data_IF_365343203378
#
_entry.id   IF_365343203378
#
_cell.length_a   1.000
_cell.length_b   1.000
_cell.length_c   1.000
_cell.angle_alpha   90.00
_cell.angle_beta   90.00
_cell.angle_gamma   90.00
#
_symmetry.space_group_name_H-M   'P 1'
#
loop_
_entity.id
_entity.type
_entity.pdbx_description
1 polymer ?
#
# COMPACT_ATOMS: atom_id res chain seq x y z
N UNK A 1 7.66 7.71 14.05
CA UNK A 1 6.86 6.89 13.45
C UNK A 1 6.66 6.29 15.21
N UNK A 2 5.54 6.53 15.44
CA UNK A 2 5.43 5.73 16.63
C UNK A 2 4.88 4.40 16.43
N UNK A 3 5.29 3.25 17.33
CA UNK A 3 5.11 1.93 17.04
C UNK A 3 4.60 1.33 18.19
N UNK A 4 3.24 0.22 18.72
CA UNK A 4 2.51 -0.25 19.71
C UNK A 4 2.51 -1.40 19.44
N UNK A 5 2.23 -2.14 20.63
CA UNK A 5 2.37 -3.80 20.41
C UNK A 5 0.81 -3.69 20.82
N UNK A 6 -0.12 -4.82 20.23
CA UNK A 6 -1.03 -5.77 20.96
C UNK A 6 -0.29 -7.02 21.28
N UNK A 7 -0.22 -7.14 22.41
CA UNK A 7 0.04 -8.64 23.19
C UNK A 7 -1.46 -9.26 23.76
N UNK A 8 -1.46 -10.69 23.08
CA UNK A 8 -2.78 -11.41 23.47
C UNK A 8 -2.76 -11.62 25.03
N UNK A 9 -3.87 -11.30 25.74
CA UNK A 9 -3.96 -10.62 26.83
C UNK A 9 -4.28 -9.28 26.88
N UNK A 10 -5.16 -8.54 26.91
CA UNK A 10 -5.70 -7.02 27.41
C UNK A 10 -4.53 -6.47 28.41
N UNK A 11 -4.96 -5.24 28.07
CA UNK A 11 -4.11 -3.93 28.73
C UNK A 11 -2.46 -3.61 29.20
N UNK A 12 -1.97 -2.94 28.23
CA UNK A 12 -1.28 -1.81 28.04
C UNK A 12 -0.72 -1.31 27.27
N UNK A 13 -1.08 -0.57 25.92
CA UNK A 13 -0.33 0.12 24.74
C UNK A 13 0.70 0.85 25.59
N UNK A 14 2.15 -0.15 25.02
CA UNK A 14 3.58 0.55 25.35
C UNK A 14 4.17 0.92 24.07
N UNK A 15 4.23 1.94 23.85
CA UNK A 15 5.51 2.58 22.87
C UNK A 15 6.48 1.80 23.05
N UNK A 16 7.00 1.62 21.63
CA UNK A 16 8.46 0.59 21.87
C UNK A 16 9.71 1.39 20.38
N UNK A 17 10.62 1.32 20.64
CA UNK A 17 11.69 1.70 20.53
C UNK A 17 12.12 0.91 19.22
N UNK A 18 12.63 0.96 17.97
CA UNK A 18 12.83 0.44 16.94
C UNK A 18 14.05 -1.11 17.05
N UNK A 19 14.83 -0.69 18.34
CA UNK A 19 15.59 -1.88 19.08
C UNK A 19 14.94 -2.81 19.64
N UNK A 20 13.99 -2.72 19.76
CA UNK A 20 13.24 -3.50 20.86
C UNK A 20 12.67 -4.32 20.32
N UNK A 21 11.95 -4.76 18.83
CA UNK A 21 11.21 -5.61 17.88
C UNK A 21 11.68 -6.87 18.13
N UNK A 22 12.65 -7.47 17.92
CA UNK A 22 13.92 -8.52 18.66
C UNK A 22 14.33 -8.58 20.24
N UNK A 23 13.48 -9.57 21.03
CA UNK A 23 14.18 -9.76 21.99
C UNK A 23 15.58 -10.35 21.89
N UNK A 24 16.64 -9.74 22.70
CA UNK A 24 17.83 -10.42 23.01
C UNK A 24 18.29 -11.20 23.97
N UNK A 25 17.67 -12.18 23.47
CA UNK A 25 17.23 -14.02 24.38
C UNK A 25 18.18 -14.85 24.13
N UNK A 26 19.25 -14.88 24.86
CA UNK A 26 20.69 -16.13 24.78
C UNK A 26 19.93 -17.88 24.60
N UNK A 27 18.96 -18.06 24.38
CA UNK A 27 18.73 -19.55 24.44
C UNK A 27 18.92 -20.67 23.24
N UNK A 28 19.85 -21.41 23.61
CA UNK A 28 20.23 -22.27 22.60
C UNK A 28 19.08 -23.24 22.02
N UNK A 29 18.19 -23.27 22.53
CA UNK A 29 17.02 -24.07 21.54
C UNK A 29 16.26 -22.36 21.65
N UNK A 30 15.85 -21.87 20.73
CA UNK A 30 15.41 -20.73 20.07
C UNK A 30 13.79 -21.53 19.33
N UNK A 31 12.95 -21.42 19.20
CA UNK A 31 11.68 -21.61 18.44
C UNK A 31 12.27 -20.28 17.38
N UNK A 32 11.40 -20.80 16.21
CA UNK A 32 11.62 -19.32 14.96
C UNK A 32 10.42 -18.41 15.77
N UNK A 33 11.02 -17.34 15.84
CA UNK A 33 10.56 -15.61 16.18
C UNK A 33 10.06 -15.46 14.99
N UNK A 34 8.69 -15.23 15.11
CA UNK A 34 8.05 -14.62 13.70
C UNK A 34 6.78 -13.24 14.60
N UNK A 35 8.13 -12.31 14.31
CA UNK A 35 7.14 -10.58 14.45
C UNK A 35 6.24 -10.26 13.47
N UNK A 36 5.33 -9.84 13.43
CA UNK A 36 4.18 -9.35 12.49
C UNK A 36 4.05 -7.38 12.89
N UNK A 37 4.18 -6.90 12.33
CA UNK A 37 4.38 -5.42 11.55
C UNK A 37 3.40 -5.42 10.91
N UNK A 38 2.02 -4.48 11.76
CA UNK A 38 0.85 -3.99 11.27
C UNK A 38 0.52 -3.09 11.06
N UNK A 39 -0.33 -2.25 10.20
CA UNK A 39 -0.58 -0.63 10.08
C UNK A 39 -0.94 -0.97 8.68
N UNK A 40 -1.88 0.67 8.55
CA UNK A 40 -2.53 0.94 7.36
C UNK A 40 -2.02 1.21 6.53
N UNK A 41 -2.32 1.00 5.26
CA UNK A 41 -1.66 2.02 3.89
C UNK A 41 -0.54 2.95 3.89
N UNK A 42 0.12 3.22 3.47
CA UNK A 42 1.04 4.54 3.42
C UNK A 42 1.32 5.08 5.01
N UNK A 43 1.59 4.54 6.36
CA UNK A 43 1.93 4.44 7.47
C UNK A 43 3.34 4.28 7.71
N UNK A 44 3.92 3.74 6.65
CA UNK A 44 5.54 3.83 6.97
C UNK A 44 6.22 2.16 6.71
N UNK A 45 5.10 1.08 7.07
CA UNK A 45 6.07 0.18 7.22
C UNK A 45 7.09 -0.53 6.39
N UNK A 46 7.43 -0.36 4.97
CA UNK A 46 8.33 -0.79 4.42
C UNK A 46 9.61 0.38 5.23
N UNK A 47 9.18 1.54 5.15
CA UNK A 47 10.16 2.47 5.23
C UNK A 47 10.79 2.48 6.89
N UNK A 48 10.17 2.02 8.06
CA UNK A 48 10.28 1.86 8.75
C UNK A 48 11.47 -0.12 8.85
N UNK A 49 11.39 -0.93 7.98
CA UNK A 49 12.26 -2.18 7.71
C UNK A 49 13.38 -1.41 6.92
N UNK A 50 13.15 -0.31 6.01
CA UNK A 50 14.68 -0.26 5.47
C UNK A 50 15.41 0.92 6.40
N UNK A 51 14.37 1.23 7.25
CA UNK A 51 15.61 2.41 8.31
C UNK A 51 15.89 1.25 9.28
N UNK A 52 15.16 0.07 9.72
CA UNK A 52 15.66 -1.03 10.29
C UNK A 52 17.27 -1.91 9.92
N UNK A 53 17.17 -1.79 8.79
CA UNK A 53 17.89 -2.72 8.07
C UNK A 53 19.56 -1.85 8.11
N UNK A 54 18.95 -0.30 7.21
CA UNK A 54 20.22 0.33 7.74
C UNK A 54 20.52 0.83 9.17
N UNK A 55 19.85 0.72 9.91
CA UNK A 55 20.67 0.93 11.69
C UNK A 55 21.61 -0.54 11.67
N UNK A 56 21.13 -1.54 11.35
CA UNK A 56 21.89 -2.83 11.58
C UNK A 56 22.76 -3.05 10.83
N UNK A 57 22.85 -2.51 9.96
CA UNK A 57 24.15 -2.24 8.71
C UNK A 57 25.17 -1.10 9.51
N UNK A 58 24.69 -0.64 9.91
CA UNK A 58 26.10 0.21 11.03
C UNK A 58 25.97 -0.13 12.26
N UNK A 59 25.76 -1.79 12.70
CA UNK A 59 26.07 -1.63 14.00
C UNK A 59 25.85 -1.43 15.10
N UNK A 60 24.34 -0.38 14.81
CA UNK A 60 23.91 -0.35 16.04
C UNK A 60 22.52 -1.21 16.95
N UNK A 61 21.66 -1.35 15.93
CA UNK A 61 20.55 -2.68 16.39
C UNK A 61 20.88 -4.25 15.81
N UNK A 62 20.12 -4.74 16.46
CA UNK A 62 20.39 -6.12 16.16
C UNK A 62 21.60 -7.22 15.97
N UNK A 63 22.83 -7.11 16.93
CA UNK A 63 23.52 -7.49 16.47
C UNK A 63 23.84 -8.96 16.20
N UNK A 64 22.39 -9.69 16.94
CA UNK A 64 22.67 -10.86 16.71
C UNK A 64 22.12 -11.52 15.64
N UNK A 65 22.20 -11.11 14.72
CA UNK A 65 21.83 -11.02 13.78
C UNK A 65 22.69 -10.79 12.79
N UNK A 66 23.64 -12.20 11.82
CA UNK A 66 24.76 -11.81 11.06
C UNK A 66 24.38 -11.68 9.28
N UNK A 67 23.21 -12.10 9.24
CA UNK A 67 22.24 -11.75 7.78
C UNK A 67 21.21 -11.28 8.03
N UNK A 68 20.59 -10.31 7.31
CA UNK A 68 19.51 -9.85 7.09
C UNK A 68 18.74 -10.44 5.40
N UNK A 69 17.33 -11.27 5.62
CA UNK A 69 17.70 -11.33 4.30
C UNK A 69 16.25 -10.55 3.76
N UNK A 70 15.92 -9.08 2.78
CA UNK A 70 14.49 -8.56 2.53
C UNK A 70 14.05 -9.09 1.26
N UNK A 71 13.02 -9.68 1.43
CA UNK A 71 12.33 -10.23 0.22
C UNK A 71 10.91 -8.77 -0.27
N UNK A 72 10.34 -8.69 -1.06
CA UNK A 72 9.32 -7.81 -1.13
C UNK A 72 8.36 -9.15 -2.33
N UNK A 73 7.28 -9.23 -1.27
CA UNK A 73 6.13 -10.14 -1.29
C UNK A 73 5.54 -10.18 -2.64
N UNK A 74 5.68 -9.15 -3.45
CA UNK A 74 5.17 -8.81 -4.95
C UNK A 74 6.32 -9.36 -6.03
N UNK A 75 7.48 -8.71 -5.36
CA UNK A 75 8.69 -9.66 -6.30
C UNK A 75 9.02 -11.11 -6.48
N UNK A 76 8.55 -11.67 -5.32
CA UNK A 76 8.26 -13.07 -4.87
C UNK A 76 6.94 -13.95 -5.76
N UNK A 77 6.26 -13.36 -5.56
CA UNK A 77 4.73 -13.66 -6.36
C UNK A 77 4.98 -13.76 -7.40
N UNK A 78 5.85 -12.88 -8.22
CA UNK A 78 5.93 -12.89 -10.29
C UNK A 78 6.52 -14.21 -10.36
N UNK A 79 7.37 -14.84 -9.42
CA UNK A 79 8.06 -16.18 -9.82
C UNK A 79 7.02 -17.56 -10.01
N UNK A 80 6.77 -17.40 -11.17
CA UNK A 80 5.49 -18.45 -11.50
C UNK A 80 6.19 -20.11 -11.52
N UNK A 81 7.33 -20.01 -12.15
CA UNK A 81 8.62 -21.19 -11.57
C UNK A 81 8.66 -21.64 -10.53
N UNK A 82 8.82 -23.10 -10.18
CA UNK A 82 9.00 -23.74 -8.97
C UNK A 82 10.72 -23.66 -8.38
N UNK A 83 10.90 -23.21 -7.57
CA UNK A 83 12.02 -22.40 -6.60
C UNK A 83 12.33 -23.66 -5.63
N UNK A 84 13.34 -22.76 -4.96
CA UNK A 84 13.83 -23.13 -3.82
C UNK A 84 14.57 -21.94 -2.59
N UNK A 85 14.25 -22.32 -1.79
CA UNK A 85 15.26 -21.05 -0.63
C UNK A 85 16.25 -20.89 -1.08
N UNK A 86 17.49 -21.95 -1.63
CA UNK A 86 18.52 -21.64 -2.05
C UNK A 86 18.41 -20.28 -3.23
N UNK A 87 17.91 -20.23 -4.04
CA UNK A 87 17.60 -20.21 -5.46
C UNK A 87 16.88 -18.83 -5.18
N UNK A 88 16.12 -18.67 -4.45
CA UNK A 88 15.42 -17.02 -3.84
C UNK A 88 16.38 -16.82 -3.15
N UNK A 89 17.23 -16.66 -2.78
CA UNK A 89 18.19 -15.71 -1.78
C UNK A 89 19.16 -15.78 -2.73
N UNK A 90 19.78 -16.84 -3.89
CA UNK A 90 21.14 -16.54 -4.44
C UNK A 90 20.72 -15.43 -5.84
N UNK A 91 19.30 -15.60 -5.68
CA UNK A 91 19.25 -14.14 -7.24
C UNK A 91 18.41 -13.11 -6.50
N UNK A 92 18.23 -12.91 -5.30
CA UNK A 92 18.27 -11.44 -4.53
C UNK A 92 19.24 -11.51 -4.11
N UNK A 93 20.85 -12.08 -3.77
CA UNK A 93 21.88 -12.13 -3.15
C UNK A 93 23.07 -12.69 -3.61
N UNK A 94 23.38 -12.71 -5.33
CA UNK A 94 24.42 -13.50 -6.08
C UNK A 94 25.80 -13.94 -5.36
N UNK A 95 26.12 -12.70 -4.52
CA UNK A 95 27.65 -12.81 -4.00
C UNK A 95 27.23 -13.76 -3.03
N UNK A 96 26.41 -14.27 -2.14
CA UNK A 96 25.70 -15.24 -0.88
C UNK A 96 26.52 -16.85 -1.19
N UNK A 97 26.24 -16.96 -2.43
CA UNK A 97 25.78 -18.84 -3.13
C UNK A 97 26.77 -19.20 -2.97
N UNK A 98 28.27 -19.23 -2.61
CA UNK A 98 29.48 -20.48 -2.01
C UNK A 98 28.94 -20.18 -0.33
N UNK A 99 28.53 -19.62 -0.10
CA UNK A 99 28.04 -19.22 1.95
C UNK A 99 27.03 -19.95 2.35
N UNK A 100 25.73 -19.68 1.73
CA UNK A 100 24.57 -20.71 1.99
C UNK A 100 24.78 -21.48 2.20
N UNK A 101 25.06 -22.45 2.08
CA UNK A 101 24.93 -23.92 3.15
C UNK A 101 25.79 -23.58 4.64
N UNK A 102 26.80 -22.97 4.95
CA UNK A 102 27.41 -22.82 5.86
C UNK A 102 26.29 -21.49 6.58
N UNK A 103 25.75 -20.39 5.95
CA UNK A 103 24.72 -20.13 6.58
C UNK A 103 23.67 -21.31 7.63
N UNK A 104 23.06 -21.87 6.79
CA UNK A 104 21.64 -22.81 7.03
C UNK A 104 22.29 -23.71 8.18
N UNK A 105 22.95 -23.59 8.68
CA UNK A 105 23.80 -24.30 9.87
C UNK A 105 23.73 -23.80 11.19
N UNK A 106 23.53 -21.95 10.81
CA UNK A 106 23.47 -21.26 12.02
C UNK A 106 22.24 -20.72 11.62
N UNK A 107 21.00 -20.94 11.99
CA UNK A 107 19.66 -20.38 11.67
C UNK A 107 19.50 -19.39 12.46
N UNK A 108 20.22 -19.15 13.50
CA UNK A 108 19.32 -18.34 14.97
C UNK A 108 20.13 -17.16 14.74
N UNK A 109 21.16 -16.66 13.51
CA UNK A 109 21.61 -15.67 13.38
C UNK A 109 20.84 -15.05 12.26
N UNK A 110 20.13 -15.69 11.58
CA UNK A 110 19.44 -15.30 9.96
C UNK A 110 17.94 -14.49 10.64
N UNK A 111 17.90 -13.40 9.95
CA UNK A 111 16.61 -12.72 10.17
C UNK A 111 15.86 -12.65 8.34
N UNK A 112 14.61 -13.20 8.37
CA UNK A 112 14.43 -13.20 7.07
C UNK A 112 13.22 -11.92 7.48
N UNK A 113 13.31 -11.36 6.39
CA UNK A 113 11.92 -10.10 5.93
C UNK A 113 10.98 -10.13 4.98
N UNK A 114 9.88 -10.27 5.19
CA UNK A 114 8.83 -10.22 3.96
C UNK A 114 7.97 -9.27 4.33
N UNK A 115 8.31 -8.32 3.22
CA UNK A 115 7.49 -6.97 3.38
C UNK A 115 6.49 -7.16 1.93
N UNK A 116 5.65 -5.82 2.16
CA UNK A 116 4.34 -5.87 1.35
C UNK A 116 3.60 -7.62 1.48
N UNK A 117 3.28 -7.79 2.52
CA UNK A 117 2.57 -9.63 2.60
C UNK A 117 1.39 -9.08 2.18
N UNK A 118 0.51 -8.02 1.84
CA UNK A 118 -0.54 -7.72 1.66
C UNK A 118 -1.21 -7.53 0.18
N UNK A 119 -0.29 -8.46 -0.58
CA UNK A 119 -0.14 -8.31 -2.44
C UNK A 119 -0.70 -9.62 -2.56
N UNK A 120 -0.90 -10.24 -2.10
CA UNK A 120 -1.03 -12.40 -1.77
C UNK A 120 -2.61 -12.50 -3.00
N UNK A 121 -2.68 -12.26 -4.13
CA UNK A 121 -3.85 -12.41 -5.19
C UNK A 121 -3.98 -14.28 -4.62
N UNK A 122 -3.12 -15.08 -4.59
CA UNK A 122 -3.28 -16.51 -4.36
C UNK A 122 -3.27 -16.26 -2.68
N UNK A 123 -3.89 -17.06 -1.83
CA UNK A 123 -4.27 -16.81 -0.72
C UNK A 123 -2.94 -18.21 -0.12
N UNK A 124 -1.84 -17.70 0.58
CA UNK A 124 -1.18 -18.50 0.95
C UNK A 124 -2.42 -19.23 1.90
N UNK A 125 -2.59 -20.74 1.79
CA UNK A 125 -3.33 -20.91 3.11
C UNK A 125 -2.78 -21.46 4.16
N UNK A 126 -2.56 -21.39 4.86
CA UNK A 126 -1.61 -22.24 6.00
C UNK A 126 -2.24 -22.28 6.94
N UNK A 127 -3.46 -22.88 6.32
CA UNK A 127 -4.11 -24.61 6.62
C UNK A 127 -4.22 -25.38 6.27
N UNK A 128 -3.78 -26.75 7.51
CA UNK A 128 -3.64 -28.23 7.37
C UNK A 128 -4.80 -29.23 6.91
N UNK A 129 -5.27 -27.97 5.66
CA UNK A 129 -6.33 -28.87 5.26
C UNK A 129 -5.88 -30.49 4.11
N UNK A 130 -5.29 -31.78 4.85
CA UNK A 130 -5.45 -33.05 4.48
C UNK A 130 -5.63 -33.56 3.29
N UNK A 131 -6.95 -32.75 2.85
CA UNK A 131 -8.17 -32.96 1.78
C UNK A 131 -8.19 -32.67 0.15
N UNK A 132 -6.96 -31.58 -0.29
CA UNK A 132 -6.25 -31.96 -1.12
C UNK A 132 -5.15 -33.29 -1.72
N UNK A 133 -5.80 -34.44 -2.48
CA UNK A 133 -5.49 -35.36 -3.19
C UNK A 133 -4.06 -34.72 -3.95
N UNK A 134 -3.34 -33.65 -3.90
CA UNK A 134 -1.85 -33.77 -4.35
C UNK A 134 -0.73 -34.25 -3.02
N UNK A 135 -0.01 -34.42 -3.61
CA UNK A 135 1.05 -34.42 -2.50
C UNK A 135 1.85 -32.88 -2.11
N UNK A 136 1.08 -32.43 -1.11
CA UNK A 136 1.72 -31.26 -0.06
C UNK A 136 3.47 -31.94 -0.07
N UNK A 137 4.07 -31.98 -0.87
CA UNK A 137 5.51 -32.50 0.04
C UNK A 137 6.20 -31.13 1.08
N UNK A 138 6.00 -31.22 2.15
CA UNK A 138 6.64 -30.34 3.03
C UNK A 138 7.39 -29.97 2.84
N UNK A 139 8.03 -28.43 2.09
CA UNK A 139 9.49 -28.06 1.96
C UNK A 139 10.52 -28.06 3.05
N UNK A 140 10.58 -29.05 3.72
CA UNK A 140 11.71 -29.55 5.20
C UNK A 140 13.30 -28.57 4.66
N UNK A 141 13.71 -28.81 3.17
CA UNK A 141 15.01 -28.63 2.69
C UNK A 141 15.26 -27.27 2.04
N UNK A 142 15.99 -26.22 2.27
CA UNK A 142 16.29 -25.23 1.89
C UNK A 142 16.68 -25.41 0.01
N UNK A 143 16.91 -26.69 -0.30
CA UNK A 143 17.07 -26.95 -1.74
C UNK A 143 15.75 -27.79 -2.22
N UNK A 144 14.96 -27.70 -1.82
CA UNK A 144 13.59 -28.50 -2.25
C UNK A 144 12.39 -27.98 -2.99
N UNK A 145 12.47 -28.19 -4.28
CA UNK A 145 12.04 -26.82 -5.51
C UNK A 145 10.23 -26.98 -4.97
N UNK A 146 9.86 -26.21 -4.81
CA UNK A 146 8.43 -25.68 -4.68
C UNK A 146 7.96 -24.62 -5.23
N UNK A 147 6.80 -24.48 -4.89
CA UNK A 147 6.26 -22.85 -5.05
C UNK A 147 6.57 -21.83 -3.86
N UNK A 148 6.27 -20.57 -4.47
CA UNK A 148 7.05 -19.48 -3.21
C UNK A 148 6.36 -19.21 -2.00
N UNK A 149 4.70 -19.47 -2.24
CA UNK A 149 3.71 -19.67 -1.43
C UNK A 149 3.92 -20.76 -0.57
N UNK A 150 4.01 -22.20 -0.63
CA UNK A 150 4.88 -22.70 0.13
C UNK A 150 6.06 -22.43 0.44
N UNK A 151 7.24 -22.08 0.51
CA UNK A 151 8.56 -21.80 0.80
C UNK A 151 8.07 -20.92 2.31
N UNK A 152 7.62 -19.69 1.50
CA UNK A 152 6.59 -18.89 2.68
C UNK A 152 6.17 -19.34 3.88
N UNK A 153 5.18 -20.28 3.59
CA UNK A 153 4.54 -21.01 4.24
C UNK A 153 5.31 -21.93 5.50
N UNK A 154 6.46 -22.92 4.86
CA UNK A 154 6.90 -23.12 5.96
C UNK A 154 7.92 -22.63 6.83
N UNK A 155 8.56 -21.65 5.87
CA UNK A 155 9.61 -20.82 6.73
C UNK A 155 8.55 -19.85 7.96
N UNK A 156 7.79 -19.18 7.60
CA UNK A 156 7.15 -18.79 8.80
C UNK A 156 6.03 -20.22 9.86
N UNK A 157 5.65 -21.25 9.46
CA UNK A 157 5.65 -21.98 10.11
C UNK A 157 6.77 -22.64 11.51
N UNK A 158 8.20 -21.88 11.06
CA UNK A 158 9.31 -22.45 11.53
C UNK A 158 9.62 -24.16 10.88
N UNK A 159 9.21 -24.88 10.29
CA UNK A 159 9.35 -25.98 9.75
C UNK A 159 10.82 -25.85 8.82
N UNK A 160 11.25 -24.83 7.67
CA UNK A 160 12.16 -24.79 7.03
C UNK A 160 12.97 -23.88 7.83
N UNK A 161 14.14 -23.99 8.23
CA UNK A 161 15.20 -23.27 8.51
C UNK A 161 14.60 -23.10 10.70
N UNK A 162 14.46 -24.00 10.83
CA UNK A 162 13.80 -23.71 12.37
C UNK A 162 14.85 -23.01 13.36
N UNK A 163 14.62 -22.13 14.07
CA UNK A 163 15.50 -21.19 14.86
C UNK A 163 15.15 -19.81 14.19
N UNK A 164 15.67 -19.09 13.06
CA UNK A 164 15.74 -18.29 12.39
C UNK A 164 14.60 -17.38 12.90
N UNK A 165 14.81 -15.87 12.56
CA UNK A 165 13.94 -14.70 13.20
C UNK A 165 13.26 -14.70 11.64
N UNK A 166 11.85 -14.34 12.18
CA UNK A 166 10.68 -13.65 10.69
C UNK A 166 10.33 -12.01 11.26
N UNK A 167 10.72 -11.61 10.06
CA UNK A 167 9.76 -10.38 10.09
C UNK A 167 8.51 -10.18 9.27
N UNK A 168 7.06 -10.07 9.51
CA UNK A 168 6.73 -9.66 7.88
C UNK A 168 5.86 -8.45 8.35
N UNK A 169 5.84 -7.69 7.30
CA UNK A 169 5.31 -6.44 7.44
C UNK A 169 3.67 -6.38 6.71
N UNK A 170 2.88 -6.76 6.86
CA UNK A 170 1.08 -7.19 6.62
C UNK A 170 0.21 -5.77 7.30
N UNK A 171 -0.89 -6.04 6.48
CA UNK A 171 -2.30 -5.14 6.48
C UNK A 171 -2.82 -6.09 7.79
N UNK A 172 -3.56 -5.21 8.56
CA UNK A 172 -4.38 -5.85 10.07
C UNK A 172 -5.67 -6.63 9.75
N UNK A 173 -5.90 -7.10 8.67
CA UNK A 173 -7.05 -7.93 8.38
C UNK A 173 -6.31 -9.57 7.94
N UNK A 174 -5.11 -9.52 7.65
CA UNK A 174 -4.19 -10.58 7.15
C UNK A 174 -3.73 -11.31 8.43
N UNK A 175 -3.87 -10.29 10.13
CA UNK A 175 -3.73 -10.93 11.29
C UNK A 175 -4.70 -12.46 10.85
N UNK A 176 -5.98 -12.44 10.85
CA UNK A 176 -6.24 -13.80 11.15
C UNK A 176 -5.66 -14.50 10.48
N UNK A 177 -4.94 -14.60 9.20
CA UNK A 177 -4.00 -15.55 8.32
C UNK A 177 -2.87 -15.72 9.33
N UNK A 178 -2.16 -15.11 9.10
CA UNK A 178 -1.15 -15.42 10.61
C UNK A 178 -1.53 -15.85 11.85
N UNK A 179 -2.76 -15.84 12.96
CA UNK A 179 -3.29 -16.46 13.95
C UNK A 179 -3.20 -17.36 13.95
N UNK A 180 -3.04 -18.57 12.93
CA UNK A 180 -2.88 -19.92 12.27
C UNK A 180 -1.32 -20.26 12.80
N UNK A 181 -0.44 -19.10 12.26
CA UNK A 181 0.91 -19.44 12.62
C UNK A 181 1.30 -19.48 14.04
N UNK A 182 2.56 -20.11 14.32
CA UNK A 182 3.32 -19.93 15.90
C UNK A 182 3.70 -18.31 15.67
N UNK A 183 2.86 -17.24 15.62
CA UNK A 183 3.10 -15.67 15.65
C UNK A 183 3.42 -15.56 17.04
N UNK A 184 5.22 -15.08 17.44
CA UNK A 184 5.42 -14.88 18.74
C UNK A 184 4.80 -13.11 19.62
N UNK A 185 4.89 -12.29 18.33
CA UNK A 185 4.61 -10.55 18.24
C UNK A 185 3.84 -10.00 17.26
N UNK A 186 3.06 -9.38 17.52
CA UNK A 186 2.38 -8.24 16.96
C UNK A 186 2.78 -7.17 17.21
N UNK A 187 3.06 -6.00 16.14
CA UNK A 187 3.88 -4.78 16.49
C UNK A 187 2.58 -3.64 15.37
N UNK A 188 2.06 -3.30 16.39
CA UNK A 188 1.17 -2.01 15.07
C UNK A 188 1.88 -0.62 15.09
N UNK A 189 1.91 0.06 13.84
CA UNK A 189 2.21 1.28 13.70
C UNK A 189 0.92 2.36 13.73
N UNK A 190 1.30 3.60 14.30
CA UNK A 190 0.39 4.45 14.40
C UNK A 190 0.46 5.48 13.51
N UNK A 191 1.86 5.76 13.13
CA UNK A 191 2.36 6.77 12.48
C UNK A 191 3.24 8.12 13.01
N UNK A 192 3.05 9.41 12.82
CA UNK A 192 3.24 10.16 13.31
C UNK A 192 2.56 10.75 14.17
N UNK A 193 3.01 11.10 15.73
CA UNK A 193 2.77 12.35 16.84
C UNK A 193 2.92 13.56 16.39
N UNK A 194 2.40 14.57 16.72
CA UNK A 194 2.36 15.93 16.91
C UNK A 194 4.11 16.49 16.54
N UNK A 195 5.00 15.79 17.71
CA UNK A 195 6.00 15.96 17.27
C UNK A 195 7.01 15.54 16.24
N UNK A 196 6.53 14.68 15.89
CA UNK A 196 6.98 14.04 14.48
C UNK A 196 6.54 14.61 13.06
N UNK A 197 5.20 15.23 13.06
CA UNK A 197 4.27 15.80 12.43
C UNK A 197 5.45 17.21 11.87
N UNK A 198 5.69 18.15 12.90
CA UNK A 198 6.81 19.03 12.95
C UNK A 198 8.06 18.63 12.13
N UNK A 199 8.70 17.79 12.83
CA UNK A 199 10.11 17.62 12.45
C UNK A 199 10.15 17.00 11.17
N UNK A 200 8.95 16.62 10.65
CA UNK A 200 8.96 16.01 9.40
C UNK A 200 9.12 17.51 8.27
N UNK A 201 8.07 17.91 8.35
CA UNK A 201 7.90 19.27 7.75
C UNK A 201 9.34 20.39 7.81
N UNK A 202 9.25 20.68 8.83
CA UNK A 202 11.15 21.13 8.72
C UNK A 202 11.66 20.92 8.82
N UNK A 203 11.94 19.20 8.14
CA UNK A 203 12.91 18.63 7.77
C UNK A 203 12.70 18.20 5.97
N UNK A 204 11.10 18.72 5.84
CA UNK A 204 11.12 18.76 4.09
C UNK A 204 11.71 19.93 3.36
N UNK A 205 12.05 21.22 3.19
CA UNK A 205 12.13 21.95 2.56
C UNK A 205 13.91 22.49 2.95
N UNK A 206 14.61 22.93 1.74
CA UNK A 206 15.49 23.90 2.37
C UNK A 206 15.81 24.89 2.94
N UNK A 207 14.74 25.70 2.49
CA UNK A 207 14.28 26.54 3.22
C UNK A 207 13.00 26.51 4.99
N UNK A 208 14.33 26.79 5.24
CA UNK A 208 13.40 26.96 6.81
C UNK A 208 12.37 27.64 7.26
N UNK A 209 12.63 28.73 6.84
CA UNK A 209 11.38 29.76 6.71
C UNK A 209 10.02 29.68 6.13
N UNK A 210 9.80 29.34 4.29
CA UNK A 210 8.92 28.56 3.79
C UNK A 210 8.32 27.33 4.81
N UNK A 211 9.45 25.84 5.29
CA UNK A 211 9.21 24.75 6.11
C UNK A 211 8.31 25.14 7.89
N UNK A 212 8.47 26.75 7.92
CA UNK A 212 7.58 27.15 9.16
C UNK A 212 6.63 27.46 8.56
N UNK A 213 6.39 28.69 7.77
CA UNK A 213 5.14 28.79 7.39
C UNK A 213 4.01 27.95 6.49
N UNK A 214 4.40 26.72 5.77
CA UNK A 214 4.01 25.32 5.94
C UNK A 214 3.25 24.93 7.11
N UNK A 215 4.15 24.36 8.08
CA UNK A 215 3.88 23.69 9.16
C UNK A 215 3.00 24.64 9.64
N UNK A 216 2.88 26.19 10.15
CA UNK A 216 2.02 26.88 10.64
C UNK A 216 0.68 26.88 9.28
N UNK A 217 0.41 26.93 8.77
CA UNK A 217 -0.84 26.75 7.61
C UNK A 217 -1.40 25.39 7.75
N UNK A 218 -0.68 24.02 7.67
CA UNK A 218 -1.23 23.17 8.21
C UNK A 218 -1.68 22.75 9.45
N UNK A 219 -1.07 23.32 10.54
CA UNK A 219 -1.64 23.06 11.68
C UNK A 219 -2.69 24.27 11.99
N UNK A 220 -2.87 25.00 11.72
CA UNK A 220 -4.44 26.15 11.36
C UNK A 220 -5.40 25.63 11.03
N UNK A 221 -4.99 24.67 10.27
CA UNK A 221 -6.45 23.72 9.61
C UNK A 221 -6.70 22.59 9.58
N UNK A 222 -7.15 22.15 10.75
CA UNK A 222 -7.39 21.08 12.03
C UNK A 222 -7.95 19.66 10.67
N UNK A 223 -8.69 19.89 9.65
CA UNK A 223 -8.87 18.40 8.84
C UNK A 223 -7.45 18.34 7.88
N UNK A 224 -6.55 19.35 7.79
CA UNK A 224 -5.34 19.23 7.04
C UNK A 224 -4.16 18.10 8.21
N UNK A 225 -4.51 18.82 9.34
CA UNK A 225 -3.62 18.58 10.41
C UNK A 225 -3.97 16.92 11.13
N UNK A 226 -5.01 16.63 10.96
CA UNK A 226 -5.77 15.60 11.37
C UNK A 226 -5.07 14.12 10.68
N UNK A 227 -4.97 14.47 9.60
CA UNK A 227 -4.65 13.29 8.55
C UNK A 227 -2.95 12.98 8.42
N UNK A 228 -2.10 14.38 9.08
CA UNK A 228 -0.74 14.24 9.20
C UNK A 228 -0.24 13.19 9.54
N UNK A 229 -1.12 12.40 10.71
CA UNK A 229 -0.63 11.20 11.16
C UNK A 229 -0.20 10.03 10.29
N UNK A 230 -0.39 10.08 8.81
CA UNK A 230 -0.22 9.29 7.94
C UNK A 230 1.04 9.74 6.96
N UNK A 231 2.25 9.26 7.05
CA UNK A 231 3.82 10.18 6.63
C UNK A 231 3.40 10.31 5.32
N UNK A 232 2.43 9.10 4.50
CA UNK A 232 2.30 9.27 3.22
C UNK A 232 1.42 10.29 2.73
N UNK A 233 0.31 10.90 3.51
CA UNK A 233 -0.30 12.08 3.79
C UNK A 233 0.61 13.39 3.65
N UNK A 234 1.36 13.26 4.30
CA UNK A 234 2.64 14.24 4.85
C UNK A 234 3.41 14.58 3.91
N UNK A 235 4.11 13.28 2.88
CA UNK A 235 4.45 13.23 1.82
C UNK A 235 3.87 14.22 0.44
N UNK A 236 2.52 14.12 0.42
CA UNK A 236 1.85 14.33 -0.80
C UNK A 236 1.42 15.45 -0.42
N UNK A 237 1.17 16.15 0.96
CA UNK A 237 0.72 17.62 1.08
C UNK A 237 2.56 18.11 0.99
N UNK A 238 4.01 17.66 1.17
CA UNK A 238 4.61 18.64 0.86
C UNK A 238 5.29 18.75 -0.56
N UNK A 239 5.06 17.46 -1.36
CA UNK A 239 4.81 17.82 -3.22
C UNK A 239 3.55 18.84 -3.26
N UNK A 240 2.43 19.10 -3.09
CA UNK A 240 1.50 20.19 -2.98
C UNK A 240 2.44 21.40 -2.49
N UNK A 241 2.51 21.74 -1.24
CA UNK A 241 3.04 22.93 -1.03
C UNK A 241 4.37 23.20 -1.80
N UNK A 242 5.35 22.24 -2.25
CA UNK A 242 6.81 22.71 -2.78
C UNK A 242 5.82 23.31 -4.64
N UNK A 243 5.15 22.90 -5.00
CA UNK A 243 4.78 23.60 -5.95
C UNK A 243 4.56 25.32 -6.35
N UNK A 244 4.55 25.63 -4.32
CA UNK A 244 4.57 27.24 -4.22
C UNK A 244 5.96 27.75 -3.63
N UNK A 245 7.11 26.87 -3.69
CA UNK A 245 8.19 26.94 -3.39
C UNK A 245 8.56 28.86 -4.56
N UNK A 246 9.01 29.95 -3.75
CA UNK A 246 9.52 31.02 -4.86
C UNK A 246 10.22 30.41 -6.04
N UNK A 247 9.72 30.57 -6.60
CA UNK A 247 10.36 30.60 -8.06
C UNK A 247 10.58 31.68 -8.25
N UNK A 248 10.95 32.82 -8.13
CA UNK A 248 12.06 34.05 -8.24
C UNK A 248 10.79 35.08 -8.57
N UNK A 249 9.68 35.11 -8.79
CA UNK A 249 8.70 36.02 -9.43
C UNK A 249 7.12 36.27 -8.88
N UNK A 250 6.64 35.31 -8.56
CA UNK A 250 5.23 35.53 -7.74
C UNK A 250 4.65 34.67 -6.48
N UNK A 251 4.96 34.62 -4.55
CA UNK A 251 4.37 33.77 -3.97
C UNK A 251 2.60 34.27 -4.29
N UNK A 252 2.49 32.86 -4.94
CA UNK A 252 0.94 32.53 -4.64
C UNK A 252 0.70 32.14 -3.81
N UNK A 253 -0.24 32.29 -2.55
CA UNK A 253 -1.04 32.19 -1.66
C UNK A 253 -1.30 30.64 -1.40
N UNK A 254 -0.94 30.30 -0.49
CA UNK A 254 -1.43 28.88 -0.13
C UNK A 254 -3.35 28.67 0.16
N UNK A 255 -4.07 29.59 -0.08
CA UNK A 255 -5.44 29.58 0.40
C UNK A 255 -5.57 28.11 -0.78
N UNK A 256 -5.02 28.52 -1.95
CA UNK A 256 -5.65 27.24 -3.16
C UNK A 256 -5.79 26.17 -2.54
N UNK A 257 -5.05 25.71 -1.75
CA UNK A 257 -4.74 24.11 -1.04
C UNK A 257 -6.04 23.93 -0.35
N UNK A 258 -7.23 23.44 -0.67
CA UNK A 258 -8.38 22.89 -0.47
C UNK A 258 -7.93 21.55 0.46
N UNK A 259 -8.90 21.29 1.46
CA UNK A 259 -8.79 19.68 1.99
C UNK A 259 -9.40 18.77 1.17
N UNK A 260 -10.01 19.43 -0.07
CA UNK A 260 -10.29 18.54 -0.70
C UNK A 260 -9.22 18.16 -1.74
N UNK A 261 -8.76 19.40 -2.23
CA UNK A 261 -7.46 19.07 -3.25
C UNK A 261 -6.14 17.94 -2.38
N UNK A 262 -5.78 18.54 -1.36
CA UNK A 262 -5.50 17.81 -0.28
C UNK A 262 -5.14 15.83 -0.44
N UNK A 263 -6.97 15.84 0.03
CA UNK A 263 -7.03 14.48 -0.33
C UNK A 263 -7.22 13.58 -1.52
N UNK A 264 -7.97 14.43 -2.51
CA UNK A 264 -7.69 13.93 -3.71
C UNK A 264 -6.16 13.22 -4.11
N UNK A 265 -5.57 14.70 -4.05
CA UNK A 265 -3.49 14.11 -4.01
C UNK A 265 -3.50 12.84 -3.74
N UNK A 266 -3.48 12.63 -2.46
CA UNK A 266 -3.53 11.85 -1.44
C UNK A 266 -4.55 10.13 -1.79
N UNK A 267 -5.32 9.97 -2.31
CA UNK A 267 -6.19 9.33 -2.79
C UNK A 267 -5.39 8.73 -4.07
N UNK A 268 -4.91 9.51 -5.03
CA UNK A 268 -4.51 9.13 -5.97
C UNK A 268 -2.98 8.70 -5.88
N UNK A 269 -2.43 9.46 -5.39
CA UNK A 269 -0.97 8.59 -4.76
C UNK A 269 -1.02 7.57 -4.16
N UNK A 270 -2.11 7.26 -3.25
CA UNK A 270 -2.25 5.98 -2.69
C UNK A 270 -2.64 5.07 -3.73
N UNK A 271 -3.68 5.05 -4.43
CA UNK A 271 -3.75 3.78 -5.72
C UNK A 271 -2.32 3.68 -6.56
N UNK A 272 -1.82 4.76 -6.94
CA UNK A 272 -0.60 4.75 -7.94
C UNK A 272 0.49 3.76 -7.28
N UNK A 273 0.32 3.92 -5.72
CA UNK A 273 1.44 3.39 -5.18
C UNK A 273 1.38 1.67 -5.03
N UNK A 274 -0.21 1.38 -4.35
CA UNK A 274 -0.88 0.37 -3.96
C UNK A 274 -1.74 -0.84 -4.58
N UNK A 275 -2.15 -0.30 -5.93
CA UNK A 275 -2.63 -0.48 -6.99
C UNK A 275 -4.23 -0.44 -6.01
N UNK A 276 -5.33 -1.24 -7.24
CA UNK A 276 -7.05 -0.79 -6.48
C UNK A 276 -6.98 -2.56 -6.07
N UNK A 277 -6.73 -2.83 -4.87
CA UNK A 277 -7.00 -4.16 -4.62
C UNK A 277 -8.43 -4.01 -3.41
N UNK A 278 -9.64 -4.36 -3.80
CA UNK A 278 -10.80 -4.79 -3.43
C UNK A 278 -10.90 -4.18 -1.73
N UNK A 279 -9.91 -4.80 -1.11
CA UNK A 279 -9.92 -4.69 0.47
C UNK A 279 -8.67 -3.40 0.58
N UNK A 280 -7.90 -3.35 0.16
CA UNK A 280 -6.63 -2.38 0.07
C UNK A 280 -6.83 -1.03 0.61
N UNK A 281 -7.79 -0.91 -0.14
CA UNK A 281 -7.87 1.10 -0.17
C UNK A 281 -9.51 1.31 0.68
N UNK A 282 -10.31 0.15 0.77
CA UNK A 282 -11.36 1.22 1.26
C UNK A 282 -11.43 1.61 3.00
N UNK A 283 -10.51 0.75 3.93
CA UNK A 283 -10.54 2.05 4.86
C UNK A 283 -10.24 2.66 5.50
N UNK A 284 -9.12 3.26 3.83
CA UNK A 284 -8.18 4.31 4.37
C UNK A 284 -9.21 5.17 3.57
N UNK A 285 -9.83 5.32 2.48
CA UNK A 285 -11.26 5.73 1.15
C UNK A 285 -12.81 6.22 2.12
N UNK A 286 -12.62 5.70 3.21
CA UNK A 286 -13.74 5.24 4.05
C UNK A 286 -13.73 5.92 5.22
N UNK A 287 -12.09 6.33 5.35
CA UNK A 287 -11.66 7.10 6.71
C UNK A 287 -11.57 8.97 5.82
N UNK A 288 -11.14 9.08 4.94
CA UNK A 288 -10.83 10.37 4.02
C UNK A 288 -12.52 10.49 3.33
N UNK A 289 -13.20 9.77 3.38
CA UNK A 289 -14.67 10.21 2.79
C UNK A 289 -15.67 10.77 3.99
N UNK A 290 -15.31 10.04 4.64
CA UNK A 290 -15.83 10.52 6.53
C UNK A 290 -15.31 11.77 6.38
N UNK A 291 -14.08 11.95 6.92
CA UNK A 291 -13.36 12.92 7.08
C UNK A 291 -13.74 14.52 5.74
N UNK A 292 -13.69 13.97 4.73
CA UNK A 292 -13.94 14.46 3.97
C UNK A 292 -16.23 14.72 4.02
N UNK A 293 -16.07 15.24 5.42
CA UNK A 293 -17.60 16.00 5.38
C UNK A 293 -17.16 17.42 4.41
N UNK A 294 -16.69 17.34 3.32
CA UNK A 294 -17.24 18.12 2.01
C UNK A 294 -18.38 17.85 1.72
N UNK A 295 -19.68 18.81 1.47
CA UNK A 295 -20.81 18.51 1.09
C UNK A 295 -20.62 18.21 -0.79
N UNK A 296 -19.16 18.63 -1.03
CA UNK A 296 -19.06 18.79 -2.34
C UNK A 296 -17.32 18.47 -2.72
N UNK A 297 -17.28 17.61 -3.87
CA UNK A 297 -15.87 17.32 -4.79
C UNK A 297 -16.22 18.69 -5.90
N UNK A 298 -15.17 19.26 -6.45
CA UNK A 298 -15.13 19.99 -7.39
C UNK A 298 -14.68 18.92 -8.60
N UNK A 299 -13.40 18.36 -7.87
CA UNK A 299 -12.74 17.60 -9.02
C UNK A 299 -11.64 16.25 -8.17
N UNK A 300 -12.51 15.38 -8.72
CA UNK A 300 -11.63 14.28 -8.32
C UNK A 300 -10.74 13.44 -9.21
N UNK A 301 -9.02 13.30 -9.05
CA UNK A 301 -8.33 12.59 -10.39
C UNK A 301 -7.93 11.74 -10.16
N UNK A 302 -7.92 10.92 -10.92
CA UNK A 302 -7.77 9.52 -10.36
C UNK A 302 -7.31 8.20 -11.76
N UNK A 303 -6.34 9.08 -12.60
CA UNK A 303 -5.91 9.04 -14.06
C UNK A 303 -4.70 8.37 -13.47
N UNK A 304 -4.70 7.21 -14.03
CA UNK A 304 -3.13 6.31 -14.37
C UNK A 304 -3.35 5.29 -12.92
N UNK A 305 -4.53 5.42 -12.50
CA UNK A 305 -4.53 5.00 -10.81
C UNK A 305 -4.69 3.44 -10.89
N UNK A 306 -4.56 2.67 -11.90
CA UNK A 306 -5.00 1.00 -12.20
C UNK A 306 -6.13 0.72 -11.91
N UNK A 307 -7.67 1.42 -11.53
CA UNK A 307 -8.68 1.04 -10.78
C UNK A 307 -9.30 0.10 -11.63
N UNK A 308 -9.62 -0.83 -10.80
CA UNK A 308 -9.99 -2.15 -11.19
C UNK A 308 -11.84 -2.41 -10.56
N UNK A 309 -12.42 -2.67 -11.15
CA UNK A 309 -13.90 -3.28 -10.98
C UNK A 309 -13.79 -2.52 -9.55
N UNK A 310 -13.52 -3.37 -8.25
CA UNK A 310 -13.84 -3.57 -7.52
C UNK A 310 -13.47 -1.61 -6.48
N UNK A 311 -12.30 -1.35 -7.30
CA UNK A 311 -11.80 0.15 -6.71
C UNK A 311 -12.77 1.40 -7.09
N UNK A 312 -14.01 1.01 -8.06
CA UNK A 312 -15.03 1.16 -8.77
C UNK A 312 -16.05 1.60 -7.46
N UNK A 313 -16.38 0.58 -7.05
CA UNK A 313 -17.19 0.00 -6.43
C UNK A 313 -17.26 0.89 -5.05
N UNK A 314 -15.64 1.01 -4.47
CA UNK A 314 -15.61 1.94 -3.08
C UNK A 314 -15.90 3.14 -3.42
N UNK A 315 -15.13 3.78 -4.39
CA UNK A 315 -15.47 4.53 -4.83
C UNK A 315 -16.71 5.19 -5.09
N UNK A 316 -18.12 4.64 -5.46
CA UNK A 316 -19.52 4.97 -4.97
C UNK A 316 -19.56 6.05 -4.39
N UNK A 317 -18.99 6.10 -2.93
CA UNK A 317 -19.65 7.46 -2.39
C UNK A 317 -19.14 8.39 -2.32
N UNK A 318 -17.48 9.15 -2.97
CA UNK A 318 -17.35 9.82 -3.39
C UNK A 318 -17.62 10.36 -4.76
N UNK A 319 -17.88 9.56 -5.58
CA UNK A 319 -18.75 9.61 -6.84
C UNK A 319 -19.97 10.26 -6.69
N UNK A 320 -20.58 10.19 -5.65
CA UNK A 320 -22.35 10.67 -5.14
C UNK A 320 -22.01 12.20 -5.03
N UNK A 321 -20.50 12.51 -4.70
CA UNK A 321 -20.32 14.16 -3.75
C UNK A 321 -19.27 14.75 -5.18
N UNK A 322 -18.81 14.24 -6.17
CA UNK A 322 -18.23 14.51 -7.14
C UNK A 322 -18.78 15.21 -7.99
N UNK A 323 -18.35 16.64 -8.59
CA UNK A 323 -18.90 17.56 -10.01
C UNK A 323 -18.02 17.37 -10.85
N UNK A 324 -16.61 17.07 -11.10
CA UNK A 324 -16.00 16.41 -12.10
C UNK A 324 -14.64 15.09 -11.66
N UNK A 325 -15.29 14.20 -12.20
CA UNK A 325 -14.10 12.80 -12.27
C UNK A 325 -13.14 12.34 -13.13
N UNK A 326 -12.48 12.39 -13.07
CA UNK A 326 -11.25 11.73 -14.10
C UNK A 326 -10.70 9.87 -14.02
N UNK A 327 -10.80 9.52 -14.77
CA UNK A 327 -9.82 8.46 -14.68
C UNK A 327 -9.67 7.85 -15.91
N UNK A 328 -8.64 8.59 -16.50
CA UNK A 328 -8.37 8.21 -17.75
C UNK A 328 -7.11 7.18 -17.54
N UNK A 329 -6.64 6.25 -18.36
CA UNK A 329 -5.96 5.21 -18.62
C UNK A 329 -5.76 4.72 -17.63
N UNK A 330 -6.83 3.75 -16.55
CA UNK A 330 -7.02 3.07 -15.67
C UNK A 330 -7.37 1.79 -15.71
N UNK A 331 -7.20 0.87 -17.14
CA UNK A 331 -7.06 -0.15 -17.61
C UNK A 331 -8.72 -0.95 -17.55
N UNK A 332 -9.69 0.13 -17.45
CA UNK A 332 -11.17 -0.23 -17.23
C UNK A 332 -11.70 -0.96 -17.94
N UNK A 333 -12.23 -1.77 -18.27
CA UNK A 333 -12.79 -2.94 -19.03
C UNK A 333 -14.14 -2.78 -19.16
N UNK A 334 -15.15 -3.02 -19.86
CA UNK A 334 -16.54 -2.74 -19.83
C UNK A 334 -17.63 -3.08 -19.02
N UNK A 335 -17.06 -4.28 -17.99
CA UNK A 335 -17.94 -4.94 -17.03
C UNK A 335 -17.37 -3.54 -16.27
N UNK A 336 -16.37 -3.20 -15.61
CA UNK A 336 -15.77 -1.89 -14.91
C UNK A 336 -16.98 -0.69 -14.96
N UNK A 337 -17.12 -0.51 -16.60
CA UNK A 337 -18.10 0.50 -16.70
C UNK A 337 -19.66 0.81 -16.05
N UNK A 338 -20.26 -1.42 -16.21
CA UNK A 338 -21.79 -1.20 -15.64
C UNK A 338 -21.73 -0.79 -14.18
N UNK A 339 -20.27 -1.11 -13.43
CA UNK A 339 -20.41 -0.81 -12.24
C UNK A 339 -20.39 0.43 -11.95
N UNK A 340 -19.35 1.43 -12.87
CA UNK A 340 -19.71 2.71 -12.42
C UNK A 340 -21.06 3.02 -12.69
N UNK A 341 -21.53 2.92 -14.18
CA UNK A 341 -22.87 3.47 -14.03
C UNK A 341 -23.90 2.79 -13.00
N UNK A 342 -23.74 1.89 -12.76
CA UNK A 342 -24.77 1.63 -11.55
C UNK A 342 -24.49 2.84 -10.48
N UNK A 343 -23.28 3.06 -9.96
CA UNK A 343 -23.10 3.74 -9.04
C UNK A 343 -23.03 4.93 -9.32
N UNK A 344 -23.41 6.00 -10.91
CA UNK A 344 -23.65 7.00 -11.07
C UNK A 344 -25.19 7.45 -11.30
N UNK A 345 -26.14 6.08 -11.22
CA UNK A 345 -27.50 6.08 -11.27
C UNK A 345 -27.86 7.07 -9.85
N UNK A 346 -27.20 6.81 -9.11
CA UNK A 346 -27.26 7.42 -7.51
C UNK A 346 -26.83 8.66 -7.36
N UNK A 347 -26.31 9.28 -8.44
CA UNK A 347 -25.67 10.45 -8.22
C UNK A 347 -26.25 11.84 -8.54
N UNK A 348 -26.56 12.64 -8.07
CA UNK A 348 -26.99 14.02 -8.36
C UNK A 348 -26.06 14.92 -8.33
N UNK A 349 -24.80 15.09 -8.34
CA UNK A 349 -23.70 16.03 -8.49
C UNK A 349 -22.73 16.15 -9.35
N UNK A 350 -22.61 15.04 -10.12
CA UNK A 350 -22.03 14.56 -11.47
C UNK A 350 -21.92 15.81 -12.48
N UNK A 351 -21.04 16.49 -13.21
CA UNK A 351 -21.24 17.04 -14.10
C UNK A 351 -20.06 16.67 -15.43
N UNK A 352 -19.25 16.28 -15.07
CA UNK A 352 -18.03 15.57 -16.08
C UNK A 352 -17.87 14.02 -15.85
N UNK A 353 -17.47 13.48 -16.27
CA UNK A 353 -16.88 12.17 -16.33
C UNK A 353 -16.07 12.00 -17.56
N UNK A 354 -14.38 12.03 -17.09
CA UNK A 354 -13.40 11.67 -18.24
C UNK A 354 -12.70 10.38 -18.37
N UNK A 355 -13.18 9.08 -19.24
CA UNK A 355 -12.43 8.00 -19.55
C UNK A 355 -11.75 8.05 -20.72
N UNK A 356 -11.19 9.25 -20.88
CA UNK A 356 -10.44 9.12 -22.26
C UNK A 356 -8.87 8.18 -21.71
N UNK A 357 -7.89 8.01 -22.87
CA UNK A 357 -6.67 7.30 -22.97
C UNK A 357 -5.69 8.61 -23.04
N UNK A 358 -4.58 8.40 -22.21
CA UNK A 358 -3.36 8.92 -22.41
C UNK A 358 -2.29 8.33 -23.46
N UNK A 359 -1.40 9.02 -24.35
CA UNK A 359 -0.74 8.27 -25.21
C UNK A 359 0.64 7.60 -24.00
N UNK A 360 0.70 8.40 -22.69
CA UNK A 360 1.79 8.34 -22.42
C UNK A 360 1.74 7.27 -21.03
N UNK A 361 0.42 6.67 -21.11
CA UNK A 361 0.12 5.41 -20.11
C UNK A 361 -0.57 3.98 -20.85
N UNK A 362 0.14 4.05 -22.49
CA UNK A 362 -0.35 2.90 -23.48
C UNK A 362 -0.46 1.99 -22.73
N UNK A 363 0.44 1.36 -21.80
CA UNK A 363 0.07 0.01 -20.62
C UNK A 363 -1.26 -0.32 -19.74
N UNK A 364 -1.85 0.94 -19.71
CA UNK A 364 -2.75 1.16 -18.49
C UNK A 364 -4.37 1.53 -19.65
N UNK A 365 -3.76 1.82 -20.81
CA UNK A 365 -4.89 2.03 -21.56
C UNK A 365 -6.78 1.72 -21.25
N UNK A 366 -7.54 2.26 -20.90
CA UNK A 366 -8.55 1.65 -20.96
C UNK A 366 -9.41 1.01 -22.47
N UNK A 367 -10.13 -0.32 -21.99
CA UNK A 367 -10.21 -0.96 -23.12
C UNK A 367 -11.53 -1.43 -22.97
N UNK A 368 -12.13 0.01 -23.48
CA UNK A 368 -13.94 0.12 -23.96
C UNK A 368 -13.83 -0.39 -24.91
N UNK A 369 -15.29 -1.48 -25.14
CA UNK A 369 -16.04 -1.14 -26.31
C UNK A 369 -16.87 -0.51 -26.80
N UNK A 370 -17.89 -0.52 -27.39
CA UNK A 370 -18.89 0.04 -28.45
C UNK A 370 -20.09 -0.03 -27.48
N UNK A 371 -20.00 -1.39 -26.47
CA UNK A 371 -20.95 -1.38 -25.35
C UNK A 371 -20.91 -0.55 -24.34
N UNK A 372 -19.59 -0.53 -23.99
CA UNK A 372 -19.50 0.94 -22.82
C UNK A 372 -20.21 2.31 -23.16
N UNK A 373 -19.41 2.26 -24.61
CA UNK A 373 -20.37 4.12 -25.40
C UNK A 373 -21.33 3.73 -24.96
N UNK A 374 -22.10 2.83 -25.84
CA UNK A 374 -23.47 3.08 -25.91
C UNK A 374 -24.22 3.05 -24.30
N UNK A 375 -23.55 2.24 -23.53
CA UNK A 375 -24.25 2.63 -21.85
C UNK A 375 -23.88 3.19 -21.11
N UNK A 376 -22.91 4.28 -21.58
CA UNK A 376 -22.62 5.86 -21.14
C UNK A 376 -23.41 6.93 -21.84
N UNK A 377 -23.64 6.66 -22.98
CA UNK A 377 -24.57 7.51 -24.12
C UNK A 377 -25.88 7.43 -23.10
N UNK A 378 -26.53 5.97 -23.12
CA UNK A 378 -27.68 6.31 -22.09
C UNK A 378 -27.49 7.12 -20.69
N UNK A 379 -26.45 6.80 -19.87
CA UNK A 379 -26.06 7.32 -18.58
C UNK A 379 -26.64 8.90 -19.02
N UNK A 380 -25.60 9.71 -20.01
CA UNK A 380 -25.64 10.81 -20.21
C UNK A 380 -27.12 11.39 -20.74
N UNK A 381 -27.92 10.52 -21.29
CA UNK A 381 -29.51 10.71 -21.82
C UNK A 381 -30.30 10.85 -20.37
N UNK A 382 -30.15 10.42 -19.22
CA UNK A 382 -30.74 10.25 -18.81
C UNK A 382 -30.00 10.63 -16.90
N UNK A 383 -29.18 11.54 -17.13
CA UNK A 383 -28.72 12.00 -15.91
C UNK A 383 -29.30 13.43 -15.49
N UNK A 384 -29.58 14.09 -14.89
CA UNK A 384 -29.59 15.33 -14.52
C UNK A 384 -28.91 16.55 -14.83
N UNK A 385 -27.56 15.87 -14.28
CA UNK A 385 -26.58 16.63 -14.05
C UNK A 385 -25.14 16.70 -15.12
N UNK A 386 -25.71 15.66 -15.95
CA UNK A 386 -24.17 15.37 -16.31
C UNK A 386 -23.94 15.48 -17.76
N UNK A 387 -22.72 16.61 -17.93
CA UNK A 387 -22.99 17.72 -19.50
C UNK A 387 -22.44 16.78 -20.09
N UNK A 388 -21.43 16.14 -19.73
CA UNK A 388 -20.35 15.70 -20.74
C UNK A 388 -19.24 14.31 -20.52
N UNK A 389 -19.30 13.85 -21.29
CA UNK A 389 -19.02 11.96 -21.21
C UNK A 389 -17.13 12.20 -21.95
N UNK A 390 -15.95 12.11 -21.56
CA UNK A 390 -15.19 12.44 -22.29
C UNK A 390 -14.46 10.62 -22.71
N UNK A 391 -14.38 10.26 -23.99
CA UNK A 391 -14.01 8.86 -24.36
C UNK A 391 -12.56 9.05 -25.17
N UNK A 392 -11.96 10.37 -24.87
CA UNK A 392 -10.77 10.35 -26.21
C UNK A 392 -9.54 9.31 -26.35
N UNK A 393 -9.41 9.02 -27.32
CA UNK A 393 -8.15 7.72 -27.38
C UNK A 393 -8.59 6.43 -26.90
N UNK A 394 -10.03 6.30 -26.63
CA UNK A 394 -10.40 4.66 -26.79
C UNK A 394 -10.31 4.42 -28.11
N UNK A 395 -10.08 2.69 -27.84
CA UNK A 395 -10.28 1.90 -29.31
C UNK A 395 -11.67 1.48 -29.65
N UNK A 396 -12.55 2.68 -29.83
CA UNK A 396 -14.35 1.83 -30.27
C UNK A 396 -14.47 3.00 -31.47
N UNK A 397 -15.37 2.17 -32.51
CA UNK A 397 -15.37 2.56 -33.69
C UNK A 397 -16.58 3.79 -33.65
N UNK A 398 -17.41 4.01 -32.71
CA UNK A 398 -18.15 5.34 -33.00
C UNK A 398 -17.60 6.39 -32.34
N UNK A 399 -17.69 6.99 -33.44
CA UNK A 399 -16.52 8.06 -33.91
C UNK A 399 -17.20 9.49 -32.95
N UNK A 400 -17.59 9.57 -32.16
CA UNK A 400 -18.30 10.63 -31.36
C UNK A 400 -17.29 10.89 -30.31
N UNK A 401 -15.87 11.58 -30.28
CA UNK A 401 -14.91 11.50 -29.33
C UNK A 401 -15.18 12.54 -27.98
N UNK A 402 -16.39 12.56 -27.79
CA UNK A 402 -17.12 13.59 -27.25
C UNK A 402 -18.63 13.49 -26.90
N UNK A 403 -19.19 13.05 -26.20
CA UNK A 403 -20.92 12.68 -26.10
C UNK A 403 -21.41 13.66 -24.85
#
# INVERSE_FOLDING_TARGET
MRVEIQHENIQKLKLFQLDELFSSTCCKKRPTETTVIIGAAGIGKSSLIQKMIREWARMKIYKQFAFIFHFKFLELNLTTVRTNLTNLVSDSYPYLENVLQHLWQEPAKLLFVIDDFDRVEQAIQFTDDKNSNEEQKDCLDPECYCEVSEIVRCLVQGQLLAGCSILIAARPWQLKLLEKTNTTRTVEILGFGAEQIDLYFRQCYEDKQFAAEVTEYIKRNESLYTMCYNPLYCSVLSLLFASYLPQATERRPFAEITNTKAVCAYVTNLFARNGCDGENATPALLKIAAMMNAERIEELELSACTIQAEGIHQLKRLLSKCKIFRLKSNNLADDCVEMLISSLKENCTLEELDLSNDDLYEDRANRLTDKSVTALKRLLQSSANLKEIRLSHNNCLLKDRTI
#
